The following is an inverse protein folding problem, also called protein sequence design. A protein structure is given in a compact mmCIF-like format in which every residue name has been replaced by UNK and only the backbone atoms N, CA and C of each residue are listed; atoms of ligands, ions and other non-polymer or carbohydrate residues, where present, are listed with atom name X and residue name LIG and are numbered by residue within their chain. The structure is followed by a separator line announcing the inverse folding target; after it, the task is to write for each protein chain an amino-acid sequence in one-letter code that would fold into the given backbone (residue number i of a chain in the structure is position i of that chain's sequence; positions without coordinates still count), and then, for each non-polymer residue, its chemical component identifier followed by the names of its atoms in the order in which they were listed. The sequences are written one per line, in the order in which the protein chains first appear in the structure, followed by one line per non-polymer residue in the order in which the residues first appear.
data_IF_787610240698
#
_entry.id   IF_787610240698
#
_cell.length_a   1.000
_cell.length_b   1.000
_cell.length_c   1.000
_cell.angle_alpha   90.00
_cell.angle_beta   90.00
_cell.angle_gamma   90.00
#
_symmetry.space_group_name_H-M   'P 1'
#
loop_
_entity.id
_entity.type
_entity.pdbx_description
1 polymer ?
#
# COMPACT_ATOMS: atom_id res chain seq x y z
N UNK A 1 14.18 9.69 -48.48
CA UNK A 1 13.47 11.39 -47.80
C UNK A 1 13.51 11.77 -46.57
N UNK A 2 13.12 12.57 -46.12
CA UNK A 2 13.29 13.03 -44.91
C UNK A 2 12.27 12.38 -43.73
N UNK A 3 12.29 11.89 -42.75
CA UNK A 3 11.41 11.54 -41.89
C UNK A 3 11.12 12.97 -41.36
N UNK A 4 9.72 13.47 -41.04
CA UNK A 4 9.14 14.68 -41.06
C UNK A 4 9.28 15.09 -39.45
N UNK A 5 9.53 13.87 -38.45
CA UNK A 5 9.69 14.41 -37.32
C UNK A 5 10.84 14.17 -36.58
N UNK A 6 11.98 12.78 -36.98
CA UNK A 6 12.99 12.73 -36.66
C UNK A 6 14.40 13.37 -37.43
N UNK A 7 14.07 14.28 -38.61
CA UNK A 7 14.86 14.34 -40.00
C UNK A 7 15.60 13.20 -40.48
N UNK A 8 15.88 12.04 -40.26
CA UNK A 8 16.46 10.84 -40.62
C UNK A 8 16.32 10.63 -42.40
N UNK A 9 17.33 10.16 -42.99
CA UNK A 9 17.46 9.91 -43.83
C UNK A 9 16.09 8.04 -43.82
N UNK A 10 15.45 8.33 -44.64
CA UNK A 10 14.67 7.02 -44.84
C UNK A 10 14.08 6.72 -46.30
N UNK A 11 13.86 5.44 -46.43
CA UNK A 11 14.07 4.66 -48.12
C UNK A 11 12.86 5.52 -48.29
N UNK A 12 12.56 5.52 -49.89
CA UNK A 12 10.80 6.11 -50.32
C UNK A 12 10.04 4.70 -50.32
N UNK A 13 10.57 3.92 -50.45
CA UNK A 13 9.78 2.43 -50.31
C UNK A 13 9.33 2.34 -48.68
N UNK A 14 9.49 3.07 -47.63
CA UNK A 14 9.48 2.45 -46.71
C UNK A 14 8.27 3.54 -46.01
N UNK A 15 7.38 2.39 -45.55
CA UNK A 15 6.04 2.90 -44.74
C UNK A 15 6.36 3.75 -43.31
N UNK A 16 7.36 3.34 -42.85
CA UNK A 16 7.58 4.04 -41.11
C UNK A 16 9.32 4.33 -41.32
N UNK A 17 9.32 4.91 -40.28
CA UNK A 17 11.47 5.20 -39.65
C UNK A 17 11.76 4.22 -39.08
N UNK A 18 12.11 3.87 -39.33
CA UNK A 18 12.99 2.49 -38.93
C UNK A 18 13.87 3.56 -37.26
N UNK A 19 14.22 4.50 -37.09
CA UNK A 19 14.67 5.53 -36.67
C UNK A 19 13.78 6.13 -34.84
N UNK A 20 12.57 6.72 -34.90
CA UNK A 20 11.42 6.89 -34.28
C UNK A 20 9.66 6.13 -34.36
N UNK A 21 9.92 5.17 -35.48
CA UNK A 21 8.40 4.39 -35.82
C UNK A 21 7.53 5.52 -36.01
N UNK A 22 7.61 6.62 -36.68
CA UNK A 22 6.54 7.49 -37.66
C UNK A 22 6.33 6.75 -38.71
N UNK A 23 5.12 7.16 -39.14
CA UNK A 23 4.67 6.21 -40.03
C UNK A 23 4.70 7.80 -41.25
N UNK A 24 5.22 7.23 -42.49
CA UNK A 24 5.33 8.13 -43.53
C UNK A 24 4.81 8.26 -44.46
N UNK A 25 3.86 6.75 -44.78
CA UNK A 25 2.51 6.94 -45.89
C UNK A 25 1.74 6.50 -44.86
N UNK A 26 0.35 6.91 -45.63
CA UNK A 26 -1.06 7.02 -44.68
C UNK A 26 -1.76 5.98 -44.74
N UNK A 27 -1.13 4.83 -45.61
CA UNK A 27 -1.55 3.40 -45.71
C UNK A 27 -0.93 2.39 -44.79
N UNK A 28 -1.93 2.44 -43.26
CA UNK A 28 -1.72 1.39 -42.05
C UNK A 28 -1.72 -0.01 -42.93
N UNK A 29 -0.43 -0.57 -43.45
CA UNK A 29 -0.20 -1.88 -43.64
C UNK A 29 -0.72 -2.79 -42.22
N UNK A 30 -1.19 -4.00 -42.00
CA UNK A 30 -0.79 -4.65 -40.66
C UNK A 30 0.42 -5.29 -41.12
N UNK A 31 1.30 -4.34 -40.15
CA UNK A 31 2.69 -4.87 -40.32
C UNK A 31 2.32 -5.77 -39.26
N UNK A 32 2.94 -7.22 -39.33
CA UNK A 32 3.30 -7.81 -38.09
C UNK A 32 3.85 -7.07 -36.91
N UNK A 33 3.78 -6.80 -35.45
CA UNK A 33 4.15 -5.85 -34.76
C UNK A 33 6.27 -6.68 -34.70
N UNK A 34 7.22 -6.04 -34.88
CA UNK A 34 8.12 -6.30 -35.18
C UNK A 34 8.50 -6.50 -33.25
N UNK A 35 9.23 -7.97 -32.88
CA UNK A 35 9.42 -8.68 -31.78
C UNK A 35 10.46 -7.44 -30.89
N UNK A 36 10.08 -6.91 -30.47
CA UNK A 36 11.23 -5.99 -29.57
C UNK A 36 11.93 -6.83 -28.91
N UNK A 37 13.16 -7.21 -28.90
CA UNK A 37 14.10 -7.97 -27.61
C UNK A 37 14.18 -7.18 -26.98
N UNK A 38 13.57 -7.79 -25.74
CA UNK A 38 13.52 -7.35 -24.28
C UNK A 38 14.83 -6.84 -23.95
N UNK A 39 15.41 -5.73 -23.72
CA UNK A 39 16.85 -5.81 -23.15
C UNK A 39 17.58 -6.40 -22.45
N UNK A 40 18.10 -7.09 -22.71
CA UNK A 40 18.98 -8.10 -21.71
C UNK A 40 18.84 -7.49 -20.46
N UNK A 41 18.80 -8.78 -19.57
CA UNK A 41 18.58 -8.16 -18.40
C UNK A 41 19.43 -7.71 -17.54
N UNK A 42 20.88 -7.87 -17.80
CA UNK A 42 22.31 -7.51 -17.44
C UNK A 42 22.22 -5.68 -17.34
N UNK A 43 21.35 -5.46 -18.76
CA UNK A 43 21.44 -4.17 -18.69
C UNK A 43 20.62 -3.09 -17.72
N UNK A 44 19.39 -3.95 -17.35
CA UNK A 44 18.25 -3.22 -16.63
C UNK A 44 18.66 -3.42 -15.21
N UNK A 45 19.42 -4.26 -14.53
CA UNK A 45 19.79 -4.82 -13.20
C UNK A 45 20.17 -3.57 -12.42
N UNK A 46 21.34 -2.79 -12.79
CA UNK A 46 21.86 -1.75 -12.26
C UNK A 46 20.67 -0.61 -11.75
N UNK A 47 19.83 -0.41 -12.89
CA UNK A 47 18.85 0.75 -12.86
C UNK A 47 17.39 0.14 -11.78
N UNK A 48 17.16 -1.11 -11.80
CA UNK A 48 16.26 -1.75 -11.01
C UNK A 48 16.76 -1.85 -9.68
N UNK A 49 18.54 -2.03 -9.17
CA UNK A 49 18.80 -1.38 -8.01
C UNK A 49 18.62 -0.75 -7.28
N UNK A 50 19.19 0.27 -7.98
CA UNK A 50 18.97 1.57 -7.67
C UNK A 50 17.59 2.11 -7.00
N UNK A 51 16.52 1.50 -8.22
CA UNK A 51 15.31 2.08 -7.78
C UNK A 51 14.64 1.35 -6.73
N UNK A 52 15.34 -0.05 -6.22
CA UNK A 52 14.86 -0.92 -4.93
C UNK A 52 15.32 -0.03 -3.76
N UNK A 53 16.47 0.52 -3.85
CA UNK A 53 17.14 0.80 -2.88
C UNK A 53 16.76 2.29 -2.43
N UNK A 54 16.08 2.88 -3.43
CA UNK A 54 15.32 4.46 -3.16
C UNK A 54 14.33 4.33 -2.44
N UNK A 55 13.09 2.93 -3.01
CA UNK A 55 11.95 2.46 -2.18
C UNK A 55 12.55 1.88 -0.69
N UNK A 56 13.51 0.98 -0.48
CA UNK A 56 13.75 0.72 0.66
C UNK A 56 13.86 1.65 1.67
N UNK A 57 14.67 3.10 1.38
CA UNK A 57 15.30 3.91 2.54
C UNK A 57 13.76 4.41 2.81
N UNK A 58 13.00 5.17 1.64
CA UNK A 58 11.81 5.25 2.13
C UNK A 58 10.55 4.66 2.97
N UNK A 59 10.97 3.44 2.55
CA UNK A 59 9.96 2.49 3.90
C UNK A 59 10.37 2.86 5.02
N UNK A 60 11.99 2.25 5.47
CA UNK A 60 12.65 2.41 6.58
C UNK A 60 12.33 3.84 7.07
N UNK A 61 12.35 4.99 6.66
CA UNK A 61 11.99 6.07 7.05
C UNK A 61 10.83 6.71 7.80
N UNK A 62 10.20 5.53 6.61
CA UNK A 62 8.33 6.31 7.11
C UNK A 62 8.22 5.21 8.47
N UNK A 63 8.94 4.13 8.44
CA UNK A 63 8.90 3.44 9.49
C UNK A 63 9.55 4.16 10.99
N UNK A 64 10.76 4.69 10.52
CA UNK A 64 11.92 5.18 11.93
C UNK A 64 10.56 6.46 12.41
N UNK A 65 9.86 7.42 11.34
CA UNK A 65 8.63 8.56 11.42
C UNK A 65 8.32 8.06 12.61
N UNK A 66 7.29 6.73 12.44
CA UNK A 66 6.04 6.63 13.32
C UNK A 66 6.84 6.10 14.50
N UNK A 67 7.29 5.27 14.29
CA UNK A 67 8.36 5.31 16.08
C UNK A 67 8.62 6.36 17.15
N UNK A 68 9.10 7.53 16.21
CA UNK A 68 8.94 8.95 16.98
C UNK A 68 8.23 9.06 17.14
N UNK A 69 7.10 9.27 16.55
CA UNK A 69 5.70 9.91 16.50
C UNK A 69 4.87 9.59 17.90
N UNK A 70 5.05 8.23 18.18
CA UNK A 70 4.56 6.84 18.94
C UNK A 70 5.26 7.11 20.12
N UNK A 71 6.55 7.46 20.12
CA UNK A 71 6.96 7.61 21.24
C UNK A 71 6.95 9.02 21.89
N UNK A 72 6.90 9.88 20.72
CA UNK A 72 6.39 11.54 21.38
C UNK A 72 5.03 11.25 22.06
N UNK A 73 3.83 10.63 21.39
CA UNK A 73 2.96 10.76 22.07
C UNK A 73 2.33 9.96 23.08
N UNK A 74 3.01 8.43 23.06
CA UNK A 74 3.46 8.03 24.61
C UNK A 74 4.10 8.87 25.54
N UNK A 75 4.91 9.92 25.48
CA UNK A 75 5.70 10.35 26.67
C UNK A 75 4.09 11.51 26.75
N UNK A 76 4.15 12.40 25.65
CA UNK A 76 3.16 13.16 26.22
C UNK A 76 1.63 12.92 26.83
N UNK A 77 1.39 11.49 26.47
CA UNK A 77 0.07 11.04 26.77
C UNK A 77 0.24 9.74 28.39
N UNK A 78 1.54 10.12 28.62
CA UNK A 78 2.13 9.05 30.01
C UNK A 78 1.07 9.91 31.04
N UNK A 79 0.32 9.12 31.62
CA UNK A 79 -0.34 9.16 32.85
C UNK A 79 0.88 9.60 34.03
N UNK A 80 0.84 11.15 33.68
CA UNK A 80 1.58 12.33 35.08
C UNK A 80 0.74 12.02 36.52
N UNK A 81 1.07 10.75 37.38
CA UNK A 81 0.64 10.29 38.55
C UNK A 81 -0.76 10.05 38.80
N UNK A 82 -0.50 8.77 38.01
CA UNK A 82 -2.16 7.89 38.87
C UNK A 82 -1.20 7.54 40.09
N UNK A 83 -1.77 8.46 40.74
CA UNK A 83 -1.77 8.57 42.46
C UNK A 83 -2.12 6.81 42.15
N UNK A 84 -1.71 5.38 43.10
CA UNK A 84 -2.13 4.78 43.63
C UNK A 84 -3.46 4.52 44.59
N UNK A 85 -4.45 4.90 43.86
CA UNK A 85 -5.77 4.42 45.10
C UNK A 85 -5.70 3.07 45.59
N UNK A 86 -5.91 3.53 47.04
CA UNK A 86 -5.66 2.28 47.99
C UNK A 86 -6.36 1.13 47.42
N UNK A 87 -5.91 0.17 47.34
CA UNK A 87 -6.68 -1.09 46.90
C UNK A 87 -8.27 -1.51 47.73
N UNK A 88 -9.12 -0.78 47.05
CA UNK A 88 -10.30 -1.15 47.91
C UNK A 88 -10.48 -3.00 48.41
N UNK A 89 -11.10 -2.99 49.83
CA UNK A 89 -11.08 -4.39 50.35
C UNK A 89 -11.44 -4.82 48.93
N UNK A 90 -10.57 -6.40 48.71
CA UNK A 90 -11.32 -7.89 48.47
C UNK A 90 -12.55 -8.09 48.60
N UNK A 91 -13.36 -7.58 48.56
CA UNK A 91 -14.86 -8.77 49.24
C UNK A 91 -14.81 -9.43 48.40
N UNK A 92 -14.40 -10.87 48.80
CA UNK A 92 -14.16 -12.32 47.94
C UNK A 92 -15.41 -12.40 47.63
N UNK A 93 -15.37 -11.97 45.72
CA UNK A 93 -16.31 -12.02 45.01
C UNK A 93 -16.96 -13.78 45.64
N UNK A 94 -18.17 -14.72 45.47
CA UNK A 94 -17.94 -15.87 45.80
C UNK A 94 -17.57 -16.65 44.29
N UNK A 95 -17.34 -17.43 44.06
CA UNK A 95 -16.69 -18.36 42.56
C UNK A 95 -18.04 -18.42 42.31
N UNK A 96 -17.50 -17.98 40.90
CA UNK A 96 -18.71 -17.96 39.65
C UNK A 96 -19.15 -19.56 39.57
N UNK A 97 -20.69 -20.05 40.02
CA UNK A 97 -21.52 -20.78 39.47
C UNK A 97 -21.01 -20.64 38.12
N UNK A 98 -20.74 -22.13 37.66
CA UNK A 98 -20.83 -22.05 36.04
C UNK A 98 -22.15 -21.83 35.30
N UNK A 99 -22.11 -20.42 34.36
CA UNK A 99 -23.24 -20.43 33.85
C UNK A 99 -23.63 -21.23 33.01
N UNK A 100 -25.00 -21.72 32.86
CA UNK A 100 -25.31 -22.92 32.11
C UNK A 100 -25.29 -22.13 30.40
N UNK A 101 -25.06 -22.63 29.44
CA UNK A 101 -24.53 -22.32 28.42
C UNK A 101 -25.73 -21.19 27.72
N UNK A 102 -26.79 -21.46 27.73
CA UNK A 102 -28.03 -20.92 27.37
C UNK A 102 -28.46 -19.49 27.52
N UNK A 103 -27.56 -19.07 28.94
CA UNK A 103 -27.82 -18.04 29.63
C UNK A 103 -26.32 -16.82 28.83
N UNK A 104 -25.39 -17.62 28.06
CA UNK A 104 -24.41 -17.00 27.29
C UNK A 104 -24.56 -16.43 26.21
N UNK A 105 -25.19 -17.34 25.56
CA UNK A 105 -25.66 -16.82 23.85
C UNK A 105 -27.50 -15.42 24.04
N UNK A 106 -27.88 -15.74 25.42
CA UNK A 106 -28.65 -14.41 25.26
C UNK A 106 -28.27 -13.38 25.50
N UNK A 107 -26.80 -12.94 26.06
CA UNK A 107 -25.66 -12.13 26.75
C UNK A 107 -25.10 -11.56 25.37
N UNK A 108 -24.96 -12.57 24.84
CA UNK A 108 -23.88 -12.27 23.28
C UNK A 108 -25.37 -11.78 22.39
N UNK A 109 -25.94 -12.31 22.12
CA UNK A 109 -27.27 -11.21 21.10
C UNK A 109 -27.54 -9.63 21.76
N UNK A 110 -27.53 -9.55 22.69
CA UNK A 110 -28.05 -8.51 23.89
C UNK A 110 -26.59 -7.56 23.39
N UNK A 111 -25.66 -7.59 23.30
CA UNK A 111 -24.35 -6.75 23.11
C UNK A 111 -24.52 -6.46 21.92
N UNK A 112 -24.78 -7.34 20.82
CA UNK A 112 -24.46 -6.83 19.03
C UNK A 112 -25.74 -6.00 18.61
N UNK A 113 -26.86 -5.98 19.00
CA UNK A 113 -27.57 -5.21 19.13
C UNK A 113 -27.28 -3.79 19.96
N UNK A 114 -26.57 -3.15 20.33
CA UNK A 114 -26.55 -1.50 20.86
C UNK A 114 -25.24 -1.13 20.00
N UNK A 115 -24.32 -2.17 19.53
CA UNK A 115 -23.41 -1.67 18.86
C UNK A 115 -23.92 -1.10 17.50
N UNK A 116 -24.65 -2.01 16.53
CA UNK A 116 -25.17 -1.53 15.30
C UNK A 116 -25.87 -0.51 15.57
N UNK A 117 -27.03 0.45 16.49
CA UNK A 117 -27.50 1.15 17.07
C UNK A 117 -26.73 2.89 16.67
N UNK A 118 -25.73 2.62 17.57
CA UNK A 118 -25.03 3.94 17.41
C UNK A 118 -23.99 4.23 16.59
N UNK A 119 -23.69 3.25 15.47
CA UNK A 119 -22.89 3.66 14.67
C UNK A 119 -23.80 3.84 13.25
N UNK A 120 -25.10 3.70 13.08
CA UNK A 120 -25.95 4.21 12.14
C UNK A 120 -26.37 5.62 12.14
N UNK A 121 -26.07 6.32 13.17
CA UNK A 121 -26.68 8.07 14.02
C UNK A 121 -25.55 8.70 13.83
N UNK A 122 -24.67 8.27 13.29
CA UNK A 122 -23.39 9.81 13.08
C UNK A 122 -23.07 9.51 11.20
#
# INVERSE_FOLDING_TARGET
MLCPQCKAVCTPEDNYCHRCGHYLRLYRLPVRPQERSLAPLGRVAPALARGGLYLALGVAGQWALRQVVRALLSRALAPRGGRSLPAAPQERLPAPARPRQDEALLFAYRETVIVRRVLGRR
#
